data_IF_221229512366
#
_entry.id   IF_221229512366
#
_cell.length_a   1.000
_cell.length_b   1.000
_cell.length_c   1.000
_cell.angle_alpha   90.00
_cell.angle_beta   90.00
_cell.angle_gamma   90.00
#
_symmetry.space_group_name_H-M   'P 1'
#
loop_
_entity.id
_entity.type
_entity.pdbx_description
1 polymer ?
2 water ?
#
# COMPACT_ATOMS: atom_id res chain seq x y z
N UNK A 1 -2.56 22.62 5.68
CA UNK A 1 -4.00 22.65 5.28
C UNK A 1 -4.17 22.03 3.90
N UNK A 2 -5.25 21.26 3.74
CA UNK A 2 -5.55 20.57 2.45
C UNK A 2 -6.14 21.59 1.50
N UNK A 3 -5.63 21.70 0.28
CA UNK A 3 -6.08 22.71 -0.69
C UNK A 3 -7.39 22.34 -1.35
N UNK A 4 -8.43 22.27 -0.53
CA UNK A 4 -9.71 21.78 -0.92
C UNK A 4 -10.26 22.50 -2.11
N UNK A 5 -10.22 23.84 -2.09
CA UNK A 5 -10.81 24.55 -3.19
C UNK A 5 -10.07 24.32 -4.51
N UNK A 6 -8.73 24.38 -4.51
CA UNK A 6 -7.99 24.12 -5.72
C UNK A 6 -8.28 22.69 -6.23
N UNK A 7 -8.36 21.71 -5.32
CA UNK A 7 -8.55 20.34 -5.73
C UNK A 7 -9.95 20.14 -6.31
N UNK A 8 -10.94 20.74 -5.66
CA UNK A 8 -12.28 20.58 -6.14
C UNK A 8 -12.43 21.30 -7.53
N UNK A 9 -11.66 22.35 -7.78
CA UNK A 9 -11.67 23.00 -9.09
C UNK A 9 -11.24 22.02 -10.18
N UNK A 10 -10.17 21.30 -9.92
CA UNK A 10 -9.72 20.28 -10.85
C UNK A 10 -10.81 19.26 -11.08
N UNK A 11 -11.44 18.76 -9.99
CA UNK A 11 -12.38 17.69 -10.11
C UNK A 11 -13.69 18.11 -10.79
N UNK A 12 -14.08 19.38 -10.57
CA UNK A 12 -15.26 19.92 -11.14
C UNK A 12 -15.09 20.39 -12.56
N UNK A 13 -13.90 20.31 -13.12
CA UNK A 13 -13.63 20.96 -14.38
C UNK A 13 -14.49 20.46 -15.53
N UNK A 14 -14.87 19.18 -15.52
CA UNK A 14 -15.70 18.66 -16.59
C UNK A 14 -17.18 18.97 -16.45
N UNK A 15 -17.59 19.58 -15.36
CA UNK A 15 -19.00 19.94 -15.18
C UNK A 15 -19.91 18.76 -14.93
N UNK A 16 -19.38 17.62 -14.51
CA UNK A 16 -20.31 16.48 -14.34
C UNK A 16 -21.30 16.50 -13.20
N UNK A 17 -21.22 17.50 -12.33
CA UNK A 17 -22.05 17.50 -11.04
C UNK A 17 -21.96 16.13 -10.30
N UNK A 18 -20.73 15.70 -10.04
CA UNK A 18 -20.43 14.38 -9.52
C UNK A 18 -20.50 14.31 -8.01
N UNK A 19 -20.67 15.45 -7.35
CA UNK A 19 -20.76 15.49 -5.89
C UNK A 19 -19.56 14.97 -5.20
N UNK A 20 -18.39 15.30 -5.74
CA UNK A 20 -17.08 14.97 -5.13
C UNK A 20 -17.03 15.41 -3.68
N UNK A 21 -16.64 14.51 -2.78
CA UNK A 21 -16.49 14.84 -1.37
C UNK A 21 -15.25 14.21 -0.87
N UNK A 22 -14.53 14.92 0.01
CA UNK A 22 -13.35 14.24 0.58
C UNK A 22 -13.76 13.07 1.46
N UNK A 23 -12.94 12.02 1.45
CA UNK A 23 -13.12 10.87 2.32
C UNK A 23 -11.95 10.65 3.28
N UNK A 24 -10.76 11.23 2.98
CA UNK A 24 -9.51 11.09 3.80
C UNK A 24 -8.31 11.90 3.23
N UNK A 27 -3.54 14.10 4.09
CA UNK A 27 -2.31 13.43 4.53
C UNK A 27 -1.10 14.00 3.76
N UNK A 28 -0.27 14.79 4.45
CA UNK A 28 0.87 15.53 3.84
C UNK A 28 0.46 16.40 2.63
N UNK A 29 -0.73 16.98 2.73
CA UNK A 29 -1.26 17.86 1.71
C UNK A 29 -2.12 17.17 0.64
N UNK A 30 -1.98 15.84 0.52
CA UNK A 30 -2.79 15.01 -0.43
C UNK A 30 -4.15 14.70 0.18
N UNK A 31 -5.13 14.62 -0.69
CA UNK A 31 -6.52 14.36 -0.31
C UNK A 31 -7.16 13.37 -1.25
N UNK A 32 -8.04 12.55 -0.72
CA UNK A 32 -8.79 11.55 -1.50
C UNK A 32 -10.27 11.94 -1.44
N UNK A 33 -10.91 11.89 -2.59
CA UNK A 33 -12.29 12.25 -2.80
C UNK A 33 -13.02 11.08 -3.42
N UNK A 34 -14.34 11.05 -3.25
CA UNK A 34 -15.20 10.03 -3.87
C UNK A 34 -16.37 10.73 -4.48
N UNK A 35 -16.85 10.25 -5.60
CA UNK A 35 -18.02 10.79 -6.24
C UNK A 35 -19.25 10.39 -5.40
N UNK A 36 -20.33 11.15 -5.55
CA UNK A 36 -21.54 10.90 -4.77
C UNK A 36 -22.11 9.50 -5.02
N UNK A 37 -22.02 9.01 -6.26
CA UNK A 37 -22.55 7.70 -6.58
C UNK A 37 -21.64 6.58 -6.13
N UNK A 38 -20.46 6.94 -5.64
CA UNK A 38 -19.50 5.95 -5.13
C UNK A 38 -18.62 5.27 -6.16
N UNK A 39 -18.80 5.58 -7.43
CA UNK A 39 -18.19 4.84 -8.50
C UNK A 39 -16.82 5.31 -8.93
N UNK A 40 -16.43 6.51 -8.51
CA UNK A 40 -15.14 7.07 -8.87
C UNK A 40 -14.46 7.64 -7.66
N UNK A 41 -13.13 7.51 -7.62
CA UNK A 41 -12.30 8.12 -6.62
C UNK A 41 -11.36 9.11 -7.28
N UNK A 42 -10.88 10.07 -6.49
CA UNK A 42 -9.88 11.02 -6.97
C UNK A 42 -8.83 11.25 -5.89
N UNK A 43 -7.58 11.26 -6.26
CA UNK A 43 -6.52 11.63 -5.34
C UNK A 43 -5.88 12.84 -5.87
N UNK A 44 -5.77 13.89 -5.03
CA UNK A 44 -5.18 15.13 -5.46
C UNK A 44 -4.02 15.49 -4.59
N UNK A 45 -3.04 16.17 -5.19
CA UNK A 45 -1.81 16.53 -4.50
C UNK A 45 -1.38 17.93 -4.89
N UNK A 46 -0.64 18.58 -4.02
CA UNK A 46 -0.15 19.87 -4.40
C UNK A 46 0.99 19.81 -5.40
N UNK A 47 1.38 20.98 -5.91
CA UNK A 47 2.35 21.07 -7.00
C UNK A 47 3.62 20.27 -6.74
N UNK A 48 4.11 20.30 -5.50
CA UNK A 48 5.38 19.67 -5.19
C UNK A 48 5.33 18.11 -5.07
N UNK A 49 4.13 17.53 -5.16
CA UNK A 49 3.93 16.09 -5.06
C UNK A 49 3.45 15.48 -6.39
N UNK A 50 3.36 16.30 -7.45
CA UNK A 50 2.79 15.81 -8.70
C UNK A 50 3.59 14.64 -9.24
N UNK A 51 4.92 14.64 -9.13
CA UNK A 51 5.66 13.50 -9.71
C UNK A 51 5.26 12.22 -9.00
N UNK A 52 5.04 12.24 -7.69
CA UNK A 52 4.60 11.00 -6.98
C UNK A 52 3.22 10.58 -7.45
N UNK A 53 2.33 11.56 -7.75
CA UNK A 53 0.97 11.16 -8.20
C UNK A 53 1.06 10.63 -9.68
N UNK A 54 1.89 11.26 -10.51
CA UNK A 54 2.08 10.76 -11.85
C UNK A 54 2.62 9.32 -11.82
N UNK A 55 3.54 9.10 -10.89
CA UNK A 55 4.07 7.74 -10.64
C UNK A 55 2.98 6.72 -10.31
N UNK A 56 2.03 7.15 -9.47
CA UNK A 56 0.89 6.31 -9.14
C UNK A 56 0.02 6.08 -10.37
N UNK A 57 -0.28 7.12 -11.12
CA UNK A 57 -1.05 7.00 -12.35
C UNK A 57 -0.47 5.91 -13.22
N UNK A 58 0.85 6.02 -13.44
CA UNK A 58 1.52 5.08 -14.32
C UNK A 58 1.45 3.63 -13.82
N UNK A 59 1.55 3.47 -12.51
CA UNK A 59 1.44 2.13 -11.90
C UNK A 59 0.04 1.55 -12.11
N UNK A 60 -1.00 2.36 -11.90
CA UNK A 60 -2.37 1.87 -12.05
C UNK A 60 -2.60 1.49 -13.51
N UNK A 61 -2.20 2.41 -14.44
CA UNK A 61 -2.40 2.11 -15.83
C UNK A 61 -1.64 0.90 -16.31
N UNK A 62 -0.39 0.75 -15.87
CA UNK A 62 0.39 -0.42 -16.25
C UNK A 62 -0.25 -1.69 -15.69
N UNK A 63 -0.65 -1.66 -14.43
CA UNK A 63 -1.23 -2.89 -13.84
C UNK A 63 -2.46 -3.33 -14.56
N UNK A 64 -3.20 -2.39 -15.16
CA UNK A 64 -4.38 -2.74 -15.93
C UNK A 64 -4.03 -3.60 -17.15
N UNK A 65 -2.76 -3.69 -17.53
CA UNK A 65 -2.33 -4.50 -18.67
C UNK A 65 -1.77 -5.87 -18.23
N UNK A 66 -1.76 -6.16 -16.93
CA UNK A 66 -1.06 -7.28 -16.33
C UNK A 66 -1.98 -8.39 -15.80
N UNK A 67 -3.27 -8.24 -16.04
CA UNK A 67 -4.25 -9.25 -15.53
C UNK A 67 -4.23 -9.42 -14.03
N UNK A 68 -4.06 -8.33 -13.32
CA UNK A 68 -4.15 -8.28 -11.85
C UNK A 68 -5.26 -7.30 -11.55
N UNK A 69 -6.27 -7.67 -10.73
CA UNK A 69 -7.41 -6.79 -10.58
C UNK A 69 -7.08 -5.55 -9.75
N UNK A 70 -7.55 -4.41 -10.26
CA UNK A 70 -7.23 -3.10 -9.67
C UNK A 70 -8.08 -2.04 -10.35
N UNK A 71 -7.87 -0.78 -9.98
CA UNK A 71 -8.60 0.33 -10.56
C UNK A 71 -8.23 0.58 -12.00
N UNK A 72 -9.03 1.39 -12.68
CA UNK A 72 -8.65 1.94 -13.97
C UNK A 72 -8.48 3.46 -13.81
N UNK A 73 -7.51 4.00 -14.56
CA UNK A 73 -7.36 5.45 -14.62
C UNK A 73 -8.46 6.04 -15.52
N UNK A 74 -9.26 6.94 -14.93
CA UNK A 74 -10.33 7.59 -15.68
C UNK A 74 -9.92 8.95 -16.20
N UNK A 75 -9.08 9.67 -15.46
CA UNK A 75 -8.60 10.98 -15.96
C UNK A 75 -7.36 11.36 -15.15
N UNK A 76 -6.64 12.34 -15.71
CA UNK A 76 -5.45 12.93 -15.14
C UNK A 76 -5.51 14.42 -15.42
N UNK A 77 -5.48 15.23 -14.39
CA UNK A 77 -5.76 16.66 -14.51
C UNK A 77 -4.69 17.42 -13.78
N UNK A 78 -4.19 18.50 -14.40
CA UNK A 78 -3.11 19.25 -13.81
C UNK A 78 -3.41 20.73 -13.90
N UNK A 79 -2.96 21.49 -12.91
CA UNK A 79 -2.96 22.94 -12.98
C UNK A 79 -1.90 23.51 -12.08
N UNK A 80 -1.96 24.82 -11.86
CA UNK A 80 -0.99 25.50 -11.03
C UNK A 80 -0.87 25.06 -9.57
N UNK A 81 -1.97 24.56 -9.05
CA UNK A 81 -2.03 24.18 -7.68
C UNK A 81 -1.83 22.65 -7.44
N UNK A 82 -1.59 21.87 -8.50
CA UNK A 82 -1.23 20.48 -8.37
C UNK A 82 -1.95 19.62 -9.39
N UNK A 83 -2.30 18.42 -8.99
CA UNK A 83 -2.78 17.41 -9.94
C UNK A 83 -3.84 16.55 -9.25
N UNK A 84 -4.70 15.99 -10.10
CA UNK A 84 -5.73 15.03 -9.68
C UNK A 84 -5.71 13.83 -10.55
N UNK A 85 -5.79 12.67 -9.88
CA UNK A 85 -5.81 11.37 -10.51
C UNK A 85 -7.17 10.73 -10.23
N UNK A 86 -7.98 10.57 -11.27
CA UNK A 86 -9.33 10.03 -11.11
C UNK A 86 -9.31 8.56 -11.52
N UNK A 87 -9.83 7.66 -10.65
CA UNK A 87 -9.84 6.25 -10.88
C UNK A 87 -11.21 5.64 -10.60
N UNK A 88 -11.44 4.48 -11.21
CA UNK A 88 -12.66 3.72 -10.93
C UNK A 88 -12.57 3.11 -9.51
N UNK A 89 -13.72 3.05 -8.84
CA UNK A 89 -13.83 2.28 -7.62
C UNK A 89 -13.63 0.83 -7.88
N UNK A 90 -12.87 0.16 -7.00
CA UNK A 90 -12.83 -1.27 -6.93
C UNK A 90 -13.93 -1.66 -5.96
N UNK A 91 -15.05 -2.16 -6.48
CA UNK A 91 -16.19 -2.40 -5.64
C UNK A 91 -15.98 -3.53 -4.66
N UNK A 92 -16.44 -3.33 -3.44
CA UNK A 92 -16.37 -4.33 -2.42
C UNK A 92 -16.00 -3.79 -1.06
N UNK A 93 -15.61 -4.68 -0.16
CA UNK A 93 -15.38 -4.25 1.22
C UNK A 93 -13.87 -4.26 1.45
N UNK A 94 -13.29 -3.14 1.90
CA UNK A 94 -11.85 -3.17 2.25
C UNK A 94 -11.62 -4.20 3.34
N UNK A 95 -10.52 -4.94 3.23
CA UNK A 95 -10.29 -6.07 4.11
C UNK A 95 -10.08 -5.68 5.57
N UNK A 96 -9.73 -4.43 5.86
CA UNK A 96 -9.64 -4.04 7.25
C UNK A 96 -10.99 -3.91 7.92
N UNK A 97 -12.06 -3.85 7.13
CA UNK A 97 -13.42 -3.71 7.65
C UNK A 97 -14.08 -5.06 7.84
N UNK A 98 -13.44 -6.13 7.37
CA UNK A 98 -13.94 -7.49 7.53
C UNK A 98 -13.87 -7.91 8.98
N UNK A 99 -14.91 -8.62 9.40
CA UNK A 99 -14.84 -9.34 10.65
C UNK A 99 -13.78 -10.37 10.63
N UNK A 100 -13.41 -10.88 11.80
CA UNK A 100 -12.47 -11.95 11.81
C UNK A 100 -12.86 -13.17 11.02
N UNK A 101 -14.13 -13.51 11.07
CA UNK A 101 -14.56 -14.71 10.28
C UNK A 101 -14.55 -14.44 8.75
N UNK A 102 -14.92 -13.25 8.37
CA UNK A 102 -14.83 -12.84 6.97
C UNK A 102 -13.37 -12.87 6.49
N UNK A 103 -12.45 -12.32 7.30
CA UNK A 103 -11.04 -12.33 6.85
C UNK A 103 -10.54 -13.70 6.75
N UNK A 104 -10.95 -14.58 7.69
CA UNK A 104 -10.61 -15.94 7.51
C UNK A 104 -11.13 -16.57 6.25
N UNK A 105 -12.37 -16.24 5.87
CA UNK A 105 -12.88 -16.74 4.59
C UNK A 105 -12.04 -16.25 3.39
N UNK A 106 -11.50 -15.07 3.48
CA UNK A 106 -10.73 -14.46 2.41
C UNK A 106 -9.23 -14.81 2.48
N UNK A 107 -8.79 -15.55 3.51
CA UNK A 107 -7.36 -15.65 3.78
C UNK A 107 -6.60 -16.40 2.68
N UNK A 108 -7.09 -17.57 2.31
CA UNK A 108 -6.48 -18.29 1.16
C UNK A 108 -6.69 -17.57 -0.18
N UNK A 109 -7.88 -16.96 -0.39
CA UNK A 109 -8.04 -16.14 -1.59
C UNK A 109 -7.03 -14.97 -1.67
N UNK A 110 -6.71 -14.36 -0.54
CA UNK A 110 -5.72 -13.31 -0.52
C UNK A 110 -4.36 -13.88 -0.87
N UNK A 111 -3.98 -15.03 -0.28
CA UNK A 111 -2.72 -15.63 -0.59
C UNK A 111 -2.62 -15.87 -2.08
N UNK A 112 -3.68 -16.37 -2.67
CA UNK A 112 -3.64 -16.68 -4.09
C UNK A 112 -3.53 -15.40 -4.96
N UNK A 113 -4.26 -14.38 -4.60
CA UNK A 113 -4.24 -13.14 -5.38
C UNK A 113 -2.86 -12.42 -5.28
N UNK A 114 -2.31 -12.45 -4.09
CA UNK A 114 -0.96 -11.85 -3.84
C UNK A 114 0.07 -12.68 -4.59
N UNK A 115 -0.04 -14.00 -4.57
CA UNK A 115 0.88 -14.85 -5.30
C UNK A 115 0.84 -14.48 -6.77
N UNK A 116 -0.34 -14.29 -7.35
CA UNK A 116 -0.43 -13.95 -8.76
C UNK A 116 0.30 -12.64 -9.05
N UNK A 117 0.10 -11.62 -8.21
CA UNK A 117 0.81 -10.37 -8.39
C UNK A 117 2.32 -10.58 -8.31
N UNK A 118 2.73 -11.36 -7.30
CA UNK A 118 4.11 -11.68 -7.08
C UNK A 118 4.71 -12.70 -8.12
N UNK A 119 3.95 -13.11 -9.05
CA UNK A 119 4.44 -13.92 -10.16
C UNK A 119 4.61 -13.12 -11.41
N UNK A 120 4.24 -11.85 -11.46
CA UNK A 120 4.62 -11.04 -12.62
C UNK A 120 6.13 -11.03 -12.76
N UNK A 121 6.70 -11.12 -13.97
CA UNK A 121 8.16 -11.19 -14.08
C UNK A 121 8.85 -9.91 -13.67
N UNK A 122 9.64 -9.94 -12.60
CA UNK A 122 10.03 -8.66 -12.04
C UNK A 122 10.91 -7.83 -12.92
N UNK A 123 11.73 -8.49 -13.74
CA UNK A 123 12.62 -7.76 -14.65
C UNK A 123 11.84 -7.01 -15.75
N UNK A 124 10.58 -7.35 -15.95
CA UNK A 124 9.75 -6.67 -16.92
C UNK A 124 8.94 -5.54 -16.29
N UNK A 125 9.00 -5.42 -15.00
CA UNK A 125 8.23 -4.34 -14.37
C UNK A 125 8.93 -3.04 -14.61
N UNK A 126 8.22 -1.98 -15.03
CA UNK A 126 8.86 -0.68 -15.16
C UNK A 126 9.23 -0.02 -13.85
N UNK A 127 8.68 -0.53 -12.76
CA UNK A 127 8.68 0.20 -11.47
C UNK A 127 9.46 -0.59 -10.43
N UNK A 128 10.07 0.18 -9.53
CA UNK A 128 10.80 -0.37 -8.41
C UNK A 128 10.39 0.28 -7.09
N UNK A 129 10.46 -0.49 -6.03
CA UNK A 129 10.42 0.06 -4.65
C UNK A 129 11.44 -0.73 -3.84
N UNK A 130 12.64 -0.84 -4.38
CA UNK A 130 13.68 -1.66 -3.84
C UNK A 130 14.27 -1.01 -2.59
N UNK A 131 15.04 -1.81 -1.85
CA UNK A 131 15.42 -1.37 -0.53
C UNK A 131 16.29 -0.13 -0.57
N UNK A 132 17.17 -0.01 -1.55
CA UNK A 132 18.00 1.20 -1.55
C UNK A 132 17.20 2.47 -1.66
N UNK A 133 16.14 2.47 -2.48
CA UNK A 133 15.23 3.61 -2.56
C UNK A 133 14.46 3.81 -1.26
N UNK A 134 13.95 2.73 -0.71
CA UNK A 134 13.12 2.88 0.47
C UNK A 134 13.93 3.31 1.67
N UNK A 135 15.16 2.77 1.80
CA UNK A 135 15.99 3.14 2.90
C UNK A 135 16.37 4.61 2.77
N UNK A 136 16.66 5.06 1.53
CA UNK A 136 16.90 6.47 1.31
C UNK A 136 15.70 7.35 1.63
N UNK A 137 14.48 6.90 1.34
CA UNK A 137 13.33 7.62 1.74
C UNK A 137 13.22 7.74 3.26
N UNK A 138 13.45 6.67 3.99
CA UNK A 138 13.43 6.72 5.46
C UNK A 138 14.47 7.69 5.99
N UNK A 139 15.69 7.66 5.45
CA UNK A 139 16.69 8.64 5.92
C UNK A 139 16.17 10.08 5.80
N UNK A 140 15.48 10.35 4.71
CA UNK A 140 14.93 11.69 4.49
C UNK A 140 13.80 12.07 5.44
N UNK A 141 12.85 11.13 5.65
CA UNK A 141 11.77 11.38 6.58
C UNK A 141 12.34 11.64 8.00
N UNK A 142 13.30 10.81 8.39
CA UNK A 142 13.93 10.90 9.72
C UNK A 142 14.72 12.22 9.82
N UNK A 143 15.43 12.58 8.75
CA UNK A 143 16.17 13.84 8.73
C UNK A 143 15.25 15.05 8.89
N UNK A 144 14.06 14.99 8.28
CA UNK A 144 13.04 16.01 8.36
C UNK A 144 12.20 16.00 9.66
N UNK A 145 12.46 15.02 10.53
CA UNK A 145 11.73 14.80 11.76
C UNK A 145 10.23 14.69 11.39
N UNK A 146 9.94 13.92 10.36
CA UNK A 146 8.56 13.82 9.82
C UNK A 146 7.87 12.49 10.08
N UNK A 147 8.48 11.61 10.88
CA UNK A 147 7.87 10.30 11.19
C UNK A 147 6.63 10.52 12.04
N UNK A 148 5.54 9.87 11.67
CA UNK A 148 4.34 9.89 12.47
C UNK A 148 4.38 8.74 13.44
N UNK A 149 4.55 9.01 14.75
CA UNK A 149 4.73 7.87 15.69
C UNK A 149 3.51 6.96 15.76
N UNK A 150 2.33 7.42 15.31
CA UNK A 150 1.15 6.56 15.33
C UNK A 150 1.33 5.35 14.37
N UNK A 151 2.21 5.48 13.37
CA UNK A 151 2.46 4.40 12.38
C UNK A 151 3.40 3.40 12.91
N UNK A 152 4.14 3.71 13.96
CA UNK A 152 5.14 2.80 14.48
C UNK A 152 4.48 1.68 15.28
N UNK A 153 5.14 0.56 15.44
CA UNK A 153 4.72 -0.43 16.43
C UNK A 153 4.59 0.20 17.80
N UNK A 154 3.60 -0.23 18.56
CA UNK A 154 3.35 0.39 19.85
C UNK A 154 4.63 0.55 20.71
N UNK A 155 5.46 -0.47 20.76
CA UNK A 155 6.64 -0.47 21.62
C UNK A 155 7.75 0.51 21.18
N UNK A 156 7.64 1.04 19.95
CA UNK A 156 8.61 1.97 19.38
C UNK A 156 8.17 3.41 19.43
N UNK A 157 6.93 3.67 19.88
CA UNK A 157 6.35 5.00 19.64
C UNK A 157 7.02 6.05 20.45
N UNK A 158 7.72 5.65 21.51
CA UNK A 158 8.42 6.59 22.36
C UNK A 158 9.92 6.59 22.16
N UNK A 159 10.36 6.07 21.01
CA UNK A 159 11.80 6.01 20.70
C UNK A 159 12.09 6.99 19.57
N UNK A 160 13.19 7.77 19.69
CA UNK A 160 13.57 8.72 18.58
C UNK A 160 13.69 7.96 17.26
N UNK A 161 13.03 8.47 16.22
CA UNK A 161 13.11 7.72 14.97
C UNK A 161 14.50 7.58 14.39
N UNK A 162 15.44 8.50 14.64
CA UNK A 162 16.83 8.29 14.19
C UNK A 162 17.42 7.06 14.82
N UNK A 163 17.05 6.77 16.07
CA UNK A 163 17.52 5.55 16.71
C UNK A 163 16.89 4.29 16.10
N UNK A 164 15.63 4.38 15.75
CA UNK A 164 14.96 3.27 15.09
C UNK A 164 15.61 2.98 13.74
N UNK A 165 15.88 4.02 12.98
CA UNK A 165 16.53 3.84 11.69
C UNK A 165 17.92 3.20 11.83
N UNK A 166 18.62 3.68 12.84
CA UNK A 166 19.98 3.13 13.10
C UNK A 166 19.97 1.65 13.49
N UNK A 167 18.87 1.11 14.02
CA UNK A 167 18.77 -0.32 14.28
C UNK A 167 18.76 -1.17 12.98
N UNK A 168 18.23 -0.55 11.93
CA UNK A 168 18.03 -1.24 10.63
C UNK A 168 19.25 -1.04 9.72
N UNK A 169 19.90 0.14 9.80
CA UNK A 169 20.97 0.51 8.89
C UNK A 169 22.06 -0.55 8.71
N UNK A 170 22.52 -1.26 9.75
CA UNK A 170 23.58 -2.21 9.55
C UNK A 170 23.20 -3.41 8.69
N UNK A 171 21.89 -3.63 8.53
CA UNK A 171 21.40 -4.82 7.85
C UNK A 171 21.03 -4.59 6.43
N UNK A 172 21.27 -3.38 5.90
CA UNK A 172 20.89 -3.11 4.54
C UNK A 172 21.54 -4.07 3.55
N UNK A 173 22.84 -4.32 3.71
CA UNK A 173 23.51 -5.23 2.79
C UNK A 173 22.94 -6.62 2.79
N UNK A 174 22.73 -7.18 4.01
CA UNK A 174 22.15 -8.51 4.10
C UNK A 174 20.78 -8.54 3.45
N UNK A 175 19.96 -7.54 3.74
CA UNK A 175 18.59 -7.51 3.21
C UNK A 175 18.63 -7.26 1.68
N UNK A 176 19.58 -6.49 1.18
CA UNK A 176 19.73 -6.34 -0.25
C UNK A 176 20.05 -7.67 -0.92
N UNK A 177 20.89 -8.50 -0.29
CA UNK A 177 21.19 -9.79 -0.87
C UNK A 177 19.95 -10.66 -0.93
N UNK A 178 19.15 -10.62 0.13
CA UNK A 178 17.88 -11.42 0.12
C UNK A 178 16.93 -10.93 -0.95
N UNK A 179 16.82 -9.60 -1.08
CA UNK A 179 15.97 -8.98 -2.10
C UNK A 179 16.45 -9.42 -3.48
N UNK A 180 17.74 -9.39 -3.75
CA UNK A 180 18.23 -9.79 -5.08
C UNK A 180 17.87 -11.24 -5.38
N UNK A 181 17.96 -12.11 -4.37
CA UNK A 181 17.66 -13.49 -4.55
C UNK A 181 16.19 -13.78 -4.72
N UNK A 182 15.33 -12.99 -4.15
CA UNK A 182 13.90 -13.28 -4.16
C UNK A 182 13.29 -11.84 -4.32
N UNK A 183 13.27 -11.37 -5.53
CA UNK A 183 12.49 -10.19 -5.88
C UNK A 183 11.19 -10.59 -6.56
N UNK A 184 10.17 -9.82 -6.25
CA UNK A 184 8.86 -9.93 -6.88
C UNK A 184 8.35 -8.54 -7.20
N UNK A 185 7.27 -8.45 -7.99
CA UNK A 185 6.53 -7.21 -8.12
C UNK A 185 5.59 -7.09 -6.94
N UNK A 186 5.95 -6.20 -5.99
CA UNK A 186 5.16 -5.95 -4.83
C UNK A 186 4.05 -4.90 -5.09
N UNK A 187 2.93 -5.09 -4.39
CA UNK A 187 1.92 -4.02 -4.32
C UNK A 187 2.51 -2.73 -3.78
N UNK A 188 3.32 -2.86 -2.75
CA UNK A 188 4.08 -1.76 -2.22
C UNK A 188 3.56 -1.17 -0.95
N UNK A 189 2.29 -1.41 -0.64
CA UNK A 189 1.69 -0.95 0.62
C UNK A 189 0.55 -1.92 0.96
N UNK A 190 0.94 -3.16 1.22
CA UNK A 190 -0.05 -4.29 1.29
C UNK A 190 -0.61 -4.41 2.71
N UNK A 191 -1.14 -3.31 3.23
CA UNK A 191 -1.94 -3.37 4.44
C UNK A 191 -3.35 -3.77 4.06
N UNK A 192 -4.12 -4.29 5.02
CA UNK A 192 -5.51 -4.73 4.75
C UNK A 192 -6.43 -3.72 4.07
N UNK A 193 -6.32 -2.41 4.36
CA UNK A 193 -7.20 -1.47 3.69
C UNK A 193 -7.08 -1.51 2.18
N UNK A 194 -5.93 -1.93 1.68
CA UNK A 194 -5.64 -1.85 0.24
C UNK A 194 -6.03 -3.10 -0.53
N UNK A 195 -6.66 -4.05 0.15
CA UNK A 195 -7.16 -5.29 -0.49
C UNK A 195 -8.69 -5.21 -0.38
N UNK A 196 -9.36 -5.19 -1.53
CA UNK A 196 -10.83 -5.08 -1.55
C UNK A 196 -11.36 -6.50 -1.76
N UNK A 197 -12.34 -6.87 -0.93
CA UNK A 197 -12.95 -8.21 -0.98
C UNK A 197 -14.33 -8.13 -1.59
N UNK A 198 -14.67 -9.17 -2.36
CA UNK A 198 -16.03 -9.31 -2.86
C UNK A 198 -16.93 -9.68 -1.66
N UNK A 199 -18.00 -8.89 -1.44
CA UNK A 199 -18.80 -9.08 -0.20
C UNK A 199 -19.65 -10.32 -0.19
N UNK A 200 -19.81 -10.98 -1.35
CA UNK A 200 -20.60 -12.20 -1.44
C UNK A 200 -19.73 -13.44 -1.45
N UNK A 201 -18.66 -13.49 -2.26
CA UNK A 201 -17.81 -14.67 -2.28
C UNK A 201 -16.70 -14.65 -1.28
N UNK A 202 -16.31 -13.44 -0.84
CA UNK A 202 -15.09 -13.24 0.00
C UNK A 202 -13.78 -13.58 -0.68
N UNK A 203 -13.82 -13.65 -2.02
CA UNK A 203 -12.63 -13.60 -2.80
C UNK A 203 -12.10 -12.17 -2.89
N UNK A 204 -10.90 -11.99 -3.44
CA UNK A 204 -10.36 -10.67 -3.68
C UNK A 204 -11.00 -10.04 -4.90
N UNK A 205 -11.55 -8.87 -4.74
CA UNK A 205 -12.09 -8.06 -5.84
C UNK A 205 -11.00 -7.28 -6.53
N UNK A 206 -10.04 -6.77 -5.81
CA UNK A 206 -8.91 -6.07 -6.44
C UNK A 206 -8.09 -5.39 -5.39
N UNK A 207 -7.00 -4.81 -5.86
CA UNK A 207 -6.08 -4.03 -5.03
C UNK A 207 -6.26 -2.53 -5.33
N UNK A 208 -6.05 -1.70 -4.31
CA UNK A 208 -6.08 -0.26 -4.48
C UNK A 208 -4.80 0.37 -3.90
N UNK A 209 -4.64 1.66 -4.10
CA UNK A 209 -3.56 2.43 -3.49
C UNK A 209 -2.18 1.86 -3.88
N UNK A 210 -1.98 1.90 -5.21
CA UNK A 210 -0.85 1.26 -5.90
C UNK A 210 0.34 2.14 -6.13
N UNK A 211 0.41 3.27 -5.41
CA UNK A 211 1.45 4.25 -5.66
C UNK A 211 2.87 3.82 -5.38
N UNK A 212 3.08 2.72 -4.65
CA UNK A 212 4.39 2.16 -4.37
C UNK A 212 4.65 0.86 -5.10
N UNK A 213 3.82 0.47 -6.04
CA UNK A 213 3.99 -0.79 -6.76
C UNK A 213 5.41 -0.85 -7.36
N UNK A 214 6.02 -2.04 -7.29
CA UNK A 214 7.30 -2.20 -7.96
C UNK A 214 8.07 -3.34 -7.40
N UNK A 215 9.22 -3.63 -8.01
CA UNK A 215 10.11 -4.67 -7.52
C UNK A 215 10.49 -4.41 -6.07
N UNK A 216 10.51 -5.49 -5.28
CA UNK A 216 11.01 -5.50 -3.94
C UNK A 216 11.02 -6.95 -3.43
N UNK A 217 11.59 -7.15 -2.25
CA UNK A 217 11.49 -8.42 -1.57
C UNK A 217 9.99 -8.69 -1.25
N UNK A 218 9.51 -9.93 -1.44
CA UNK A 218 8.09 -10.16 -1.10
C UNK A 218 7.69 -9.79 0.32
N UNK A 219 8.64 -9.88 1.27
CA UNK A 219 8.30 -9.45 2.65
C UNK A 219 7.99 -7.98 2.82
N UNK A 220 8.36 -7.13 1.83
CA UNK A 220 7.91 -5.75 1.89
C UNK A 220 6.39 -5.70 1.91
N UNK A 221 5.75 -6.62 1.22
CA UNK A 221 4.30 -6.79 1.23
C UNK A 221 3.84 -7.67 2.37
N UNK A 222 4.42 -8.85 2.55
CA UNK A 222 3.88 -9.79 3.52
C UNK A 222 3.96 -9.25 4.95
N UNK A 223 5.01 -8.48 5.27
CA UNK A 223 5.11 -7.95 6.62
C UNK A 223 3.89 -7.12 6.99
N UNK A 224 3.47 -6.26 6.06
CA UNK A 224 2.34 -5.35 6.33
C UNK A 224 1.02 -6.08 6.35
N UNK A 225 0.87 -7.05 5.47
CA UNK A 225 -0.34 -7.85 5.43
C UNK A 225 -0.49 -8.62 6.76
N UNK A 226 0.58 -9.27 7.19
CA UNK A 226 0.48 -10.06 8.40
C UNK A 226 0.26 -9.17 9.61
N UNK A 227 0.95 -8.05 9.72
CA UNK A 227 0.79 -7.21 10.93
C UNK A 227 -0.62 -6.63 10.97
N UNK A 228 -1.15 -6.19 9.84
CA UNK A 228 -2.49 -5.62 9.87
C UNK A 228 -3.55 -6.68 10.08
N UNK A 229 -3.35 -7.87 9.59
CA UNK A 229 -4.30 -8.95 9.90
C UNK A 229 -4.24 -9.38 11.36
N UNK A 230 -3.11 -9.29 12.02
CA UNK A 230 -3.03 -9.62 13.43
C UNK A 230 -3.97 -8.76 14.24
N UNK A 231 -4.24 -7.53 13.79
CA UNK A 231 -5.23 -6.72 14.48
C UNK A 231 -6.62 -7.31 14.43
N UNK A 232 -6.98 -7.91 13.32
CA UNK A 232 -8.26 -8.59 13.21
C UNK A 232 -8.31 -9.87 14.01
N UNK A 233 -7.24 -10.66 14.01
CA UNK A 233 -7.36 -11.91 14.76
C UNK A 233 -7.56 -11.64 16.27
N UNK A 234 -7.10 -10.53 16.80
CA UNK A 234 -7.47 -10.16 18.22
C UNK A 234 -7.14 -11.20 19.27
N UNK A 235 -8.12 -11.49 20.15
CA UNK A 235 -7.96 -12.46 21.28
C UNK A 235 -7.94 -13.94 20.85
N UNK A 236 -8.14 -14.23 19.57
CA UNK A 236 -8.17 -15.60 19.10
C UNK A 236 -6.75 -16.15 18.98
N UNK A 237 -6.19 -16.55 20.08
CA UNK A 237 -4.78 -16.90 20.17
C UNK A 237 -4.44 -18.17 19.35
N UNK A 238 -5.34 -19.15 19.33
CA UNK A 238 -5.06 -20.36 18.54
C UNK A 238 -4.86 -20.05 17.04
N UNK A 239 -5.73 -19.22 16.50
CA UNK A 239 -5.62 -18.78 15.11
C UNK A 239 -4.50 -17.78 14.92
N UNK A 240 -4.33 -16.81 15.83
CA UNK A 240 -3.31 -15.82 15.60
C UNK A 240 -1.93 -16.48 15.59
N UNK A 241 -1.77 -17.62 16.29
CA UNK A 241 -0.46 -18.35 16.36
C UNK A 241 -0.20 -19.18 15.07
N UNK A 242 -1.26 -19.40 14.25
CA UNK A 242 -1.19 -20.31 13.06
C UNK A 242 -1.43 -19.55 11.71
N UNK A 243 -2.01 -18.36 11.75
CA UNK A 243 -2.48 -17.68 10.55
C UNK A 243 -1.35 -17.54 9.52
N UNK A 244 -0.19 -17.09 9.96
CA UNK A 244 0.91 -16.80 9.03
C UNK A 244 1.49 -18.04 8.41
N UNK A 245 1.66 -19.09 9.21
CA UNK A 245 2.16 -20.35 8.65
C UNK A 245 1.24 -20.88 7.59
N UNK A 246 -0.04 -20.79 7.81
CA UNK A 246 -0.97 -21.33 6.79
C UNK A 246 -0.99 -20.43 5.53
N UNK A 247 -0.90 -19.10 5.70
CA UNK A 247 -0.80 -18.20 4.53
C UNK A 247 0.46 -18.60 3.74
N UNK A 248 1.58 -18.76 4.44
CA UNK A 248 2.84 -19.03 3.78
C UNK A 248 2.82 -20.35 3.00
N UNK A 249 2.18 -21.33 3.58
CA UNK A 249 2.02 -22.62 2.93
C UNK A 249 1.17 -22.47 1.66
N UNK A 250 0.10 -21.69 1.74
CA UNK A 250 -0.74 -21.52 0.58
C UNK A 250 -0.06 -20.65 -0.55
N UNK A 251 0.57 -19.59 -0.15
CA UNK A 251 1.29 -18.70 -1.07
C UNK A 251 2.55 -19.41 -1.63
N UNK A 252 3.25 -20.17 -0.83
CA UNK A 252 4.48 -20.91 -1.21
C UNK A 252 5.77 -20.17 -0.87
N UNK A 253 6.00 -19.89 0.40
CA UNK A 253 7.24 -19.30 0.86
C UNK A 253 7.51 -19.85 2.26
N UNK A 254 8.78 -19.91 2.62
CA UNK A 254 9.24 -20.22 3.95
C UNK A 254 9.16 -18.94 4.74
N UNK A 255 8.65 -19.05 5.94
CA UNK A 255 8.66 -17.86 6.83
C UNK A 255 10.09 -17.53 7.23
N UNK A 256 10.42 -16.26 7.28
CA UNK A 256 11.70 -15.69 7.70
C UNK A 256 11.40 -14.51 8.63
N UNK A 257 11.33 -14.75 9.92
CA UNK A 257 10.84 -13.72 10.82
C UNK A 257 11.75 -12.50 10.90
N UNK A 258 13.07 -12.62 10.86
CA UNK A 258 13.92 -11.46 10.92
C UNK A 258 13.73 -10.59 9.69
N UNK A 259 13.64 -11.22 8.53
CA UNK A 259 13.45 -10.48 7.31
C UNK A 259 12.05 -9.75 7.36
N UNK A 260 11.01 -10.47 7.78
CA UNK A 260 9.68 -9.89 7.93
C UNK A 260 9.71 -8.66 8.85
N UNK A 261 10.34 -8.86 10.01
CA UNK A 261 10.38 -7.79 11.00
C UNK A 261 11.13 -6.56 10.50
N UNK A 262 12.21 -6.79 9.72
CA UNK A 262 12.97 -5.69 9.16
C UNK A 262 11.99 -4.81 8.34
N UNK A 263 11.21 -5.42 7.45
CA UNK A 263 10.28 -4.60 6.65
C UNK A 263 9.16 -3.99 7.46
N UNK A 264 8.65 -4.71 8.45
CA UNK A 264 7.66 -4.14 9.35
C UNK A 264 8.15 -2.86 9.99
N UNK A 265 9.42 -2.92 10.43
CA UNK A 265 10.00 -1.82 11.14
C UNK A 265 10.49 -0.66 10.23
N UNK A 266 10.87 -1.01 9.01
CA UNK A 266 11.29 0.03 8.07
C UNK A 266 10.08 0.85 7.63
N UNK A 267 8.97 0.18 7.31
CA UNK A 267 7.88 0.82 6.58
C UNK A 267 7.46 2.11 7.22
N UNK A 268 7.17 2.18 8.52
CA UNK A 268 6.65 3.44 9.04
C UNK A 268 7.59 4.61 8.95
N UNK A 269 8.88 4.35 8.85
CA UNK A 269 9.90 5.38 8.73
C UNK A 269 9.92 6.04 7.35
N UNK A 270 9.19 5.44 6.37
CA UNK A 270 9.25 5.89 4.99
C UNK A 270 8.11 6.83 4.60
N UNK A 271 7.18 7.11 5.51
CA UNK A 271 5.96 7.92 5.20
C UNK A 271 6.11 9.30 5.77
N UNK A 272 5.87 10.30 4.96
CA UNK A 272 5.85 11.66 5.45
C UNK A 272 6.84 12.57 4.73
#
# INVERSE_FOLDING_TARGET
MIDLTAFLTLLRADGGDAGWEPVTDGESGAAVFRSADGSRYAKCVPADQVAALEAERDRVSWLSTQDIPGPRVLDWRVGAAGAGLLTSTVEGIPADRASASMLRAAWEPIADAVRRLHELPPEKCPFTRELGEMFSMARDVVAREAVNPDFLPEEQRHTPPGELLARLAPYVGQRLAQEAAQTVVCHGDLCLPNIILDPDTLDVAGFIDLGRLGRADPYADLALLFATARETWGDDERWSQSAEEEFAARYGIALDRDRERFYLHLDPLTWG
#
